data_IF_880167279232
#
_entry.id   IF_880167279232
#
_cell.length_a   1.000
_cell.length_b   1.000
_cell.length_c   1.000
_cell.angle_alpha   90.00
_cell.angle_beta   90.00
_cell.angle_gamma   90.00
#
_symmetry.space_group_name_H-M   'P 1'
#
loop_
_entity.id
_entity.type
_entity.pdbx_description
1 polymer ?
#
# COMPACT_ATOMS: atom_id res chain seq x y z
N UNK A 1 32.64 9.39 -27.71
CA UNK A 1 31.93 10.85 -27.61
C UNK A 1 30.39 10.54 -27.80
N UNK A 2 30.56 10.16 -26.12
CA UNK A 2 28.99 10.87 -25.84
C UNK A 2 28.17 12.30 -26.71
N UNK A 3 27.85 12.29 -27.15
CA UNK A 3 27.31 13.42 -28.06
C UNK A 3 26.54 14.04 -27.02
N UNK A 4 26.83 15.51 -26.83
CA UNK A 4 25.92 16.43 -25.63
C UNK A 4 24.76 16.65 -26.06
N UNK A 5 24.21 16.05 -24.87
CA UNK A 5 22.53 15.76 -25.24
C UNK A 5 22.39 17.54 -25.00
N UNK A 6 21.49 17.74 -25.81
CA UNK A 6 20.78 19.45 -26.34
C UNK A 6 19.42 19.66 -25.24
N UNK A 7 19.27 18.85 -24.69
CA UNK A 7 17.81 18.68 -23.89
C UNK A 7 18.22 18.01 -22.84
N UNK A 8 17.15 18.63 -21.42
CA UNK A 8 17.24 18.21 -19.92
C UNK A 8 16.67 16.53 -19.82
N UNK A 9 16.01 16.15 -21.12
CA UNK A 9 15.45 14.98 -20.77
C UNK A 9 16.03 13.82 -20.58
N UNK A 10 16.51 12.70 -20.06
CA UNK A 10 16.94 11.14 -19.81
C UNK A 10 15.80 9.79 -21.42
N UNK A 11 16.54 9.85 -22.54
CA UNK A 11 16.38 8.73 -23.13
C UNK A 11 16.78 7.54 -22.18
N UNK A 12 16.04 6.40 -21.61
CA UNK A 12 16.07 5.78 -21.05
C UNK A 12 16.47 4.63 -22.36
N UNK A 13 18.22 3.71 -21.53
CA UNK A 13 18.63 2.71 -22.98
C UNK A 13 17.59 1.26 -22.68
N UNK A 14 16.97 0.80 -24.07
CA UNK A 14 16.95 -0.27 -24.25
C UNK A 14 17.03 -1.40 -22.80
N UNK A 15 15.94 -1.89 -22.13
CA UNK A 15 16.01 -2.70 -21.39
C UNK A 15 15.19 -3.57 -21.55
N UNK A 16 15.84 -5.40 -21.25
CA UNK A 16 14.93 -6.23 -21.10
C UNK A 16 13.72 -6.41 -20.38
N UNK A 17 13.83 -5.83 -19.21
CA UNK A 17 13.15 -5.78 -17.74
C UNK A 17 11.41 -5.54 -17.91
N UNK A 18 11.04 -4.92 -18.90
CA UNK A 18 9.94 -4.71 -19.48
C UNK A 18 9.17 -6.09 -19.32
N UNK A 19 9.77 -6.84 -20.77
CA UNK A 19 9.32 -7.69 -21.82
C UNK A 19 9.31 -8.98 -20.15
N UNK A 20 10.73 -9.17 -19.58
CA UNK A 20 10.89 -10.29 -18.26
C UNK A 20 9.48 -10.12 -17.37
N UNK A 21 9.44 -8.73 -16.86
CA UNK A 21 8.38 -8.17 -16.03
C UNK A 21 6.76 -8.62 -16.79
N UNK A 22 6.30 -8.60 -17.77
CA UNK A 22 5.28 -8.86 -18.54
C UNK A 22 5.36 -10.72 -18.65
N UNK A 23 5.70 -11.44 -18.91
CA UNK A 23 6.04 -12.73 -18.80
C UNK A 23 5.99 -13.20 -17.71
N UNK A 24 6.54 -12.49 -16.56
CA UNK A 24 6.37 -12.85 -15.39
C UNK A 24 5.28 -12.75 -14.64
N UNK A 25 4.46 -11.50 -14.96
CA UNK A 25 2.96 -11.36 -14.32
C UNK A 25 1.94 -12.26 -14.86
N UNK A 26 1.94 -12.32 -16.53
CA UNK A 26 1.46 -13.21 -17.10
C UNK A 26 1.53 -15.11 -16.37
N UNK A 27 2.96 -15.49 -16.27
CA UNK A 27 3.05 -16.45 -15.52
C UNK A 27 2.07 -16.42 -14.16
N UNK A 28 2.29 -15.42 -13.21
CA UNK A 28 1.64 -15.33 -11.88
C UNK A 28 0.00 -15.51 -11.56
N UNK A 29 -0.37 -14.60 -12.64
CA UNK A 29 -1.93 -14.59 -12.91
C UNK A 29 -2.35 -16.02 -13.51
N UNK A 30 -1.69 -16.58 -14.59
CA UNK A 30 -2.16 -17.39 -15.25
C UNK A 30 -2.09 -18.29 -14.26
N UNK A 31 -1.35 -18.68 -13.46
CA UNK A 31 -0.98 -19.42 -12.12
C UNK A 31 -1.98 -19.52 -11.43
N UNK A 32 -2.70 -18.58 -11.05
CA UNK A 32 -3.56 -18.35 -9.89
C UNK A 32 -5.10 -19.06 -10.61
N UNK A 33 -5.09 -18.24 -11.55
CA UNK A 33 -6.16 -19.13 -12.63
C UNK A 33 -6.35 -20.43 -12.23
N UNK A 34 -4.83 -21.14 -13.08
CA UNK A 34 -4.92 -22.31 -13.27
C UNK A 34 -5.21 -23.03 -11.47
N UNK A 35 -4.60 -22.74 -10.39
CA UNK A 35 -4.69 -23.30 -9.16
C UNK A 35 -6.16 -23.43 -8.45
N UNK A 36 -6.72 -21.89 -9.14
CA UNK A 36 -8.11 -22.08 -8.44
C UNK A 36 -9.01 -22.94 -9.26
N UNK A 37 -9.03 -23.29 -10.44
CA UNK A 37 -9.33 -24.80 -11.22
C UNK A 37 -8.91 -25.96 -10.92
N UNK A 38 -7.72 -25.95 -9.72
CA UNK A 38 -7.46 -26.99 -9.14
C UNK A 38 -6.49 -27.80 -9.99
N UNK A 39 -5.65 -27.07 -10.93
CA UNK A 39 -4.55 -28.00 -11.86
C UNK A 39 -3.80 -27.67 -11.00
N UNK A 40 -2.51 -28.83 -10.75
CA UNK A 40 -1.51 -29.43 -9.95
C UNK A 40 -0.65 -28.61 -10.36
N UNK A 41 0.09 -28.05 -11.57
CA UNK A 41 1.12 -26.77 -11.58
C UNK A 41 0.83 -25.64 -10.94
N UNK A 42 -0.81 -24.91 -11.15
CA UNK A 42 -1.14 -23.90 -10.69
C UNK A 42 -0.26 -22.98 -9.66
N UNK A 43 -0.16 -23.81 -8.89
CA UNK A 43 0.79 -23.16 -7.75
C UNK A 43 2.62 -23.08 -8.29
N UNK A 44 2.96 -23.99 -8.63
CA UNK A 44 4.33 -23.62 -9.21
C UNK A 44 4.73 -22.61 -10.37
N UNK A 45 3.27 -22.55 -11.45
CA UNK A 45 3.35 -21.24 -12.06
C UNK A 45 3.45 -20.56 -11.48
N UNK A 46 2.16 -19.77 -10.65
CA UNK A 46 1.99 -19.04 -10.20
C UNK A 46 3.41 -18.19 -8.94
N UNK A 47 3.89 -19.36 -8.34
CA UNK A 47 5.14 -19.03 -7.68
C UNK A 47 5.81 -18.96 -8.12
N UNK A 48 6.53 -19.18 -9.18
CA UNK A 48 7.49 -18.76 -10.49
C UNK A 48 7.40 -17.49 -10.73
N UNK A 49 6.09 -16.87 -11.46
CA UNK A 49 6.04 -15.68 -11.87
C UNK A 49 5.93 -14.69 -10.73
N UNK A 50 5.42 -15.03 -9.72
CA UNK A 50 5.96 -14.09 -8.55
C UNK A 50 7.31 -13.74 -8.24
N UNK A 51 8.02 -14.95 -8.19
CA UNK A 51 9.12 -14.73 -8.01
C UNK A 51 10.20 -13.43 -9.24
N UNK A 52 9.43 -13.86 -10.61
CA UNK A 52 10.08 -13.01 -11.90
C UNK A 52 9.31 -11.79 -12.13
N UNK A 53 8.34 -11.67 -11.05
CA UNK A 53 7.86 -10.12 -10.81
C UNK A 53 8.81 -9.51 -9.19
N UNK A 54 8.82 -10.31 -8.42
CA UNK A 54 10.01 -9.54 -7.71
C UNK A 54 11.46 -9.08 -8.07
N UNK A 55 11.64 -10.28 -8.85
CA UNK A 55 12.87 -9.95 -9.27
C UNK A 55 12.88 -8.62 -10.58
N UNK A 56 12.64 -8.78 -10.93
CA UNK A 56 12.50 -8.18 -12.16
C UNK A 56 11.97 -6.39 -11.64
N UNK A 57 10.69 -6.07 -9.99
CA UNK A 57 11.08 -4.86 -9.91
C UNK A 57 12.50 -4.26 -9.26
N UNK A 58 13.11 -5.52 -8.27
CA UNK A 58 14.15 -5.42 -7.34
C UNK A 58 15.09 -4.76 -8.62
N UNK A 59 15.63 -5.45 -10.17
CA UNK A 59 16.58 -5.09 -10.89
C UNK A 59 15.95 -3.87 -11.43
N UNK A 60 15.00 -3.46 -11.92
CA UNK A 60 14.58 -2.62 -12.57
C UNK A 60 14.81 -1.36 -11.76
N UNK A 61 13.93 -1.40 -10.16
CA UNK A 61 14.42 -0.29 -9.41
C UNK A 61 15.92 0.20 -8.92
N UNK A 62 16.82 -0.59 -8.99
CA UNK A 62 17.80 -0.99 -8.98
C UNK A 62 18.98 0.20 -10.29
N UNK A 63 18.33 -0.03 -11.37
CA UNK A 63 19.08 0.40 -12.13
C UNK A 63 18.36 2.19 -12.39
N UNK A 64 17.36 2.10 -11.55
CA UNK A 64 16.51 3.84 -11.18
C UNK A 64 17.63 4.78 -10.44
N UNK A 65 17.51 4.02 -9.51
CA UNK A 65 18.64 4.50 -8.24
C UNK A 65 19.95 4.96 -8.94
N UNK A 66 20.88 3.92 -9.68
CA UNK A 66 21.74 3.60 -10.57
C UNK A 66 21.60 5.12 -11.67
N UNK A 67 20.64 5.38 -12.44
CA UNK A 67 20.83 6.12 -13.02
C UNK A 67 20.63 7.60 -12.15
N UNK A 68 19.61 7.96 -10.83
CA UNK A 68 19.96 9.07 -9.55
C UNK A 68 21.16 9.47 -9.83
N UNK A 69 22.15 8.25 -9.38
CA UNK A 69 23.58 8.31 -8.66
C UNK A 69 24.69 8.98 -10.10
N UNK A 70 24.39 8.80 -11.14
CA UNK A 70 25.21 9.12 -12.38
C UNK A 70 24.27 10.19 -13.13
N UNK A 71 23.60 11.01 -12.56
CA UNK A 71 23.22 12.49 -12.79
C UNK A 71 22.25 12.38 -13.56
N UNK A 72 21.29 11.50 -14.02
CA UNK A 72 20.74 11.06 -15.01
C UNK A 72 19.22 12.38 -14.66
N UNK A 73 18.97 12.19 -13.13
CA UNK A 73 17.74 12.74 -12.68
C UNK A 73 18.06 14.39 -12.90
N UNK A 74 17.75 15.46 -13.96
CA UNK A 74 17.92 16.28 -13.94
C UNK A 74 16.21 16.82 -13.22
N UNK A 75 16.78 18.58 -13.20
CA UNK A 75 15.25 19.14 -12.67
C UNK A 75 13.91 18.46 -13.05
N UNK A 76 14.08 18.29 -14.46
CA UNK A 76 13.22 17.72 -15.30
C UNK A 76 12.36 16.56 -15.34
N UNK A 77 13.31 16.03 -15.19
CA UNK A 77 13.18 14.26 -14.96
C UNK A 77 12.27 14.03 -13.43
N UNK A 78 13.12 15.04 -12.80
CA UNK A 78 12.21 14.73 -11.19
C UNK A 78 11.10 14.78 -11.06
N UNK A 79 10.40 16.17 -11.90
CA UNK A 79 9.26 16.44 -12.15
C UNK A 79 8.57 15.68 -12.85
N UNK A 80 8.56 15.66 -13.93
CA UNK A 80 7.99 13.95 -14.62
C UNK A 80 8.31 12.73 -13.66
N UNK A 81 8.66 12.64 -12.69
CA UNK A 81 8.71 11.42 -11.69
C UNK A 81 7.69 11.65 -10.58
N UNK A 82 7.40 12.75 -10.10
CA UNK A 82 6.15 13.46 -9.22
C UNK A 82 5.29 13.48 -10.08
N UNK A 83 4.54 13.17 -11.54
CA UNK A 83 4.02 13.47 -11.50
C UNK A 83 3.42 11.98 -11.79
N UNK A 84 4.28 11.24 -12.12
CA UNK A 84 4.05 9.84 -12.31
C UNK A 84 3.34 9.27 -10.91
N UNK A 85 4.23 9.60 -9.76
CA UNK A 85 4.18 8.99 -8.67
C UNK A 85 2.33 9.64 -8.23
N UNK A 86 2.21 10.56 -8.74
CA UNK A 86 0.69 11.48 -8.65
C UNK A 86 -0.69 10.60 -9.01
N UNK A 87 0.53 10.30 -10.43
CA UNK A 87 -0.84 9.35 -10.80
C UNK A 87 -0.81 8.06 -10.82
N UNK A 88 0.19 7.64 -10.01
CA UNK A 88 -0.16 6.35 -9.57
C UNK A 88 -0.86 6.07 -8.45
N UNK A 89 -0.86 7.03 -7.61
CA UNK A 89 -1.62 7.80 -5.72
C UNK A 89 -3.09 7.67 -6.26
N UNK A 90 -3.31 8.32 -7.47
CA UNK A 90 -4.94 8.38 -8.09
C UNK A 90 -5.25 7.56 -8.86
N UNK A 91 -4.63 6.08 -9.44
CA UNK A 91 -4.59 5.08 -9.67
C UNK A 91 -5.25 3.92 -8.57
N UNK A 92 -4.18 4.03 -7.50
CA UNK A 92 -4.71 3.67 -5.97
C UNK A 92 -5.69 4.17 -4.78
N UNK A 93 -6.39 5.43 -5.81
CA UNK A 93 -7.98 5.83 -4.69
C UNK A 93 -8.88 5.48 -5.68
N UNK A 94 -8.89 5.19 -7.02
CA UNK A 94 -9.89 4.64 -7.92
C UNK A 94 -10.14 3.03 -7.83
N UNK A 95 -8.83 2.27 -7.12
CA UNK A 95 -8.45 0.94 -6.59
C UNK A 95 -9.69 0.77 -5.31
N UNK A 96 -9.26 1.64 -4.47
CA UNK A 96 -10.20 1.89 -3.19
C UNK A 96 -11.51 2.04 -3.38
N UNK A 97 -11.56 3.20 -4.13
CA UNK A 97 -13.24 3.75 -4.51
C UNK A 97 -13.76 2.44 -5.06
N UNK A 98 -13.19 1.70 -5.44
CA UNK A 98 -14.08 0.37 -6.11
C UNK A 98 -15.12 -0.94 -4.75
N UNK A 99 -13.46 -0.59 -3.69
CA UNK A 99 -13.72 -1.54 -2.65
C UNK A 99 -15.19 -0.42 -2.07
N UNK A 100 -15.00 0.45 -1.73
CA UNK A 100 -16.16 1.61 -0.86
C UNK A 100 -17.31 1.60 -1.65
N UNK A 101 -16.99 1.30 -2.87
CA UNK A 101 -18.62 1.56 -3.39
C UNK A 101 -19.13 0.03 -3.19
N UNK A 102 -18.85 -1.17 -3.31
CA UNK A 102 -18.88 -2.66 -3.04
C UNK A 102 -19.57 -2.63 -1.14
N UNK A 103 -19.26 -2.00 -0.47
CA UNK A 103 -18.94 -1.86 1.00
C UNK A 103 -20.18 -0.98 0.77
N UNK A 104 -20.57 0.28 0.58
CA UNK A 104 -21.47 1.16 0.42
C UNK A 104 -22.69 1.05 -0.52
N UNK A 105 -22.94 0.05 -1.37
CA UNK A 105 -24.06 -0.31 -2.01
C UNK A 105 -24.74 -1.36 -1.48
N UNK A 106 -23.97 -2.43 -0.94
CA UNK A 106 -24.16 -3.42 -0.53
C UNK A 106 -25.21 -2.92 1.72
N UNK A 107 -24.45 -1.73 1.89
CA UNK A 107 -24.57 -1.71 3.68
C UNK A 107 -25.95 -0.55 3.46
N UNK A 108 -25.99 0.23 1.97
CA UNK A 108 -27.23 1.22 1.74
C UNK A 108 -28.32 0.31 1.07
N UNK A 109 -27.90 -0.48 -0.12
CA UNK A 109 -29.15 -1.57 -0.44
C UNK A 109 -29.18 -3.04 -0.15
N UNK A 110 -29.47 -2.98 1.53
CA UNK A 110 -29.36 -4.58 1.74
C UNK A 110 -30.16 -5.57 1.15
N UNK A 111 -29.94 -6.60 1.35
CA UNK A 111 -30.34 -7.34 0.35
C UNK A 111 -31.68 -8.12 1.04
N UNK A 112 -32.60 -8.70 0.37
CA UNK A 112 -33.86 -9.30 1.23
C UNK A 112 -33.92 -10.50 1.35
N UNK A 113 -32.62 -11.35 0.86
CA UNK A 113 -32.18 -12.83 1.26
C UNK A 113 -32.44 -13.24 2.61
N UNK A 114 -32.99 -13.91 3.23
CA UNK A 114 -33.08 -14.58 4.72
C UNK A 114 -31.33 -14.46 5.19
N UNK A 115 -31.09 -14.72 4.58
CA UNK A 115 -29.38 -14.98 5.71
C UNK A 115 -28.71 -13.02 5.47
N UNK A 116 -29.49 -11.94 4.86
CA UNK A 116 -29.02 -10.49 5.17
C UNK A 116 -30.61 -9.87 6.15
N UNK A 117 -31.17 -10.04 5.26
CA UNK A 117 -32.83 -9.94 5.96
C UNK A 117 -33.15 -8.35 5.59
N UNK A 118 -32.68 -7.82 4.26
CA UNK A 118 -32.83 -6.26 4.41
C UNK A 118 -32.69 -5.13 5.79
N UNK A 119 -31.54 -5.50 6.08
CA UNK A 119 -30.74 -4.72 7.12
C UNK A 119 -28.84 -4.65 7.12
N UNK A 120 -28.54 -3.57 7.40
CA UNK A 120 -27.13 -3.57 7.37
C UNK A 120 -27.06 -3.11 9.09
N UNK A 121 -26.07 -3.69 9.52
CA UNK A 121 -25.20 -5.12 9.19
C UNK A 121 -25.62 -6.69 9.26
N UNK A 122 -25.76 -7.60 8.38
CA UNK A 122 -26.94 -8.41 8.57
C UNK A 122 -27.22 -9.03 9.22
N UNK A 123 -28.35 -10.21 9.48
CA UNK A 123 -28.97 -10.43 10.91
C UNK A 123 -28.00 -11.44 11.45
N UNK A 124 -27.66 -11.27 13.04
CA UNK A 124 -26.93 -12.31 13.59
C UNK A 124 -25.50 -12.25 13.32
N UNK A 125 -24.86 -10.55 12.69
CA UNK A 125 -23.51 -10.84 12.63
C UNK A 125 -22.88 -9.39 13.69
N UNK A 126 -22.49 -10.14 14.80
CA UNK A 126 -21.79 -9.08 15.68
C UNK A 126 -20.61 -8.38 15.07
N UNK A 127 -20.38 -6.89 15.35
CA UNK A 127 -19.35 -6.31 14.86
C UNK A 127 -17.76 -5.95 15.82
N UNK A 128 -17.12 -5.52 15.08
CA UNK A 128 -16.15 -5.09 15.75
C UNK A 128 -16.24 -3.47 16.24
N UNK A 129 -15.39 -3.98 17.51
CA UNK A 129 -15.91 -2.54 18.37
C UNK A 129 -15.14 -1.43 18.40
N UNK A 130 -15.26 0.06 17.46
CA UNK A 130 -14.35 0.92 16.91
C UNK A 130 -13.37 1.59 17.34
N UNK A 131 -14.30 1.71 18.72
CA UNK A 131 -13.73 2.31 19.94
C UNK A 131 -12.42 1.87 20.67
N UNK A 132 -12.30 0.42 20.40
CA UNK A 132 -10.97 -0.30 21.00
C UNK A 132 -9.81 -0.58 19.66
N UNK A 133 -9.46 -1.70 19.28
CA UNK A 133 -8.49 -1.68 18.39
C UNK A 133 -8.10 -0.76 17.22
N UNK A 134 -9.92 -0.39 16.34
CA UNK A 134 -9.64 0.56 15.42
C UNK A 134 -9.19 1.74 15.76
N UNK A 135 -9.53 2.42 16.90
CA UNK A 135 -9.29 3.98 17.20
C UNK A 135 -7.44 3.86 17.75
N UNK A 136 -7.24 2.70 18.52
CA UNK A 136 -5.80 2.59 18.55
C UNK A 136 -4.54 2.49 17.07
N UNK A 137 -5.12 1.53 16.13
CA UNK A 137 -4.66 1.63 14.90
C UNK A 137 -4.88 3.23 14.26
N UNK A 138 -5.26 3.71 14.50
CA UNK A 138 -6.08 5.17 13.78
C UNK A 138 -4.94 6.59 14.41
N UNK A 139 -4.94 6.37 15.66
CA UNK A 139 -3.70 6.56 16.63
C UNK A 139 -2.40 6.40 16.07
N UNK A 140 -2.04 5.29 16.43
CA UNK A 140 -0.77 4.88 15.56
C UNK A 140 -0.49 5.01 14.43
N UNK A 141 -1.17 4.80 13.46
CA UNK A 141 -0.73 5.27 12.12
C UNK A 141 -0.51 6.97 11.63
N UNK A 142 -2.21 7.43 12.34
CA UNK A 142 -1.84 8.96 12.58
C UNK A 142 -0.26 9.76 13.03
N UNK A 143 -0.11 9.41 14.39
CA UNK A 143 1.03 9.61 14.50
C UNK A 143 2.37 8.92 13.48
N UNK A 144 2.73 8.01 12.70
CA UNK A 144 3.32 7.52 12.02
C UNK A 144 3.59 8.31 11.01
N UNK A 145 2.50 9.18 10.61
CA UNK A 145 2.23 9.97 9.09
C UNK A 145 3.08 11.10 9.76
N UNK A 146 2.68 11.76 11.21
CA UNK A 146 3.94 12.66 12.04
C UNK A 146 5.67 12.59 11.75
N UNK A 147 6.02 11.53 11.84
CA UNK A 147 6.94 10.82 11.74
C UNK A 147 8.00 10.78 10.52
N UNK A 148 6.99 10.48 10.01
CA UNK A 148 7.44 10.24 8.36
C UNK A 148 7.27 12.08 7.79
N UNK A 149 6.71 12.53 7.80
CA UNK A 149 6.64 13.98 8.06
C UNK A 149 8.02 15.27 8.64
N UNK A 150 8.11 14.86 9.86
CA UNK A 150 9.44 15.21 10.44
C UNK A 150 10.90 14.41 10.24
N UNK A 151 10.55 13.51 9.71
CA UNK A 151 12.01 12.58 8.48
C UNK A 151 12.21 13.49 7.09
N UNK A 152 11.34 13.83 6.71
CA UNK A 152 11.36 14.61 5.71
C UNK A 152 11.94 16.03 5.70
N UNK A 153 11.00 16.67 6.78
CA UNK A 153 11.73 18.07 6.69
C UNK A 153 13.17 18.04 7.56
N UNK A 154 13.79 16.74 7.81
CA UNK A 154 14.91 16.77 8.56
C UNK A 154 15.62 16.78 7.14
N UNK A 155 15.60 15.72 6.54
CA UNK A 155 16.08 15.39 4.98
C UNK A 155 16.86 16.76 4.69
N UNK A 156 15.23 17.71 3.93
CA UNK A 156 15.26 19.27 3.47
C UNK A 156 16.47 19.94 4.50
N UNK A 157 16.39 20.20 5.56
CA UNK A 157 17.04 20.87 6.46
C UNK A 157 18.78 20.41 6.61
N UNK A 158 18.99 19.06 6.18
CA UNK A 158 20.51 18.44 5.82
C UNK A 158 20.86 17.64 7.09
N UNK A 159 19.64 17.26 8.58
CA UNK A 159 20.07 16.53 9.36
C UNK A 159 19.51 14.94 9.24
N UNK A 160 20.78 14.55 9.22
CA UNK A 160 20.38 12.71 8.22
C UNK A 160 20.07 11.77 9.65
N UNK A 161 20.22 12.94 11.42
CA UNK A 161 20.05 11.79 12.38
C UNK A 161 19.08 11.78 12.53
N UNK A 162 18.00 13.32 12.23
CA UNK A 162 16.53 13.29 12.62
C UNK A 162 15.71 12.94 11.43
N UNK A 163 16.61 12.51 9.95
CA UNK A 163 15.94 11.85 9.19
C UNK A 163 15.76 10.33 9.45
N UNK A 164 17.12 9.72 9.72
CA UNK A 164 16.97 8.13 10.04
C UNK A 164 16.14 7.67 11.76
N UNK A 165 16.13 8.99 12.35
CA UNK A 165 15.18 8.42 13.67
C UNK A 165 13.60 8.60 13.36
N UNK A 166 13.15 9.47 12.42
CA UNK A 166 11.83 9.78 11.78
C UNK A 166 11.67 8.56 11.03
N UNK A 167 12.37 8.20 10.08
CA UNK A 167 11.89 6.92 9.48
C UNK A 167 11.80 5.66 10.31
N UNK A 168 12.82 5.36 11.21
CA UNK A 168 12.82 4.62 12.16
C UNK A 168 11.34 4.44 13.06
N UNK A 169 11.05 5.78 13.57
CA UNK A 169 9.79 5.80 14.38
C UNK A 169 8.51 5.30 13.34
N UNK A 170 8.50 5.54 12.02
CA UNK A 170 7.55 5.49 11.34
C UNK A 170 7.14 4.05 10.50
N UNK A 171 8.44 3.33 10.63
CA UNK A 171 8.55 1.42 10.47
C UNK A 171 7.98 1.30 11.73
N UNK A 172 8.47 1.53 12.55
CA UNK A 172 8.11 0.52 13.74
C UNK A 172 6.66 0.78 14.40
N UNK A 173 6.08 2.30 14.41
CA UNK A 173 4.69 2.70 14.47
C UNK A 173 3.96 1.23 13.12
N UNK A 174 4.19 1.63 11.45
CA UNK A 174 3.83 0.28 10.67
C UNK A 174 4.02 -0.79 11.12
N UNK A 175 4.51 -1.18 11.70
CA UNK A 175 5.03 -2.76 12.04
C UNK A 175 3.49 -3.22 13.39
N UNK A 176 3.79 -1.61 14.38
CA UNK A 176 2.57 -2.07 15.53
C UNK A 176 1.30 -2.03 14.53
N UNK A 177 1.07 -1.40 13.87
CA UNK A 177 -0.35 -1.37 13.35
C UNK A 177 -0.68 -2.48 12.37
N UNK A 178 0.24 -3.37 11.74
CA UNK A 178 0.03 -4.18 11.07
C UNK A 178 -0.14 -5.63 11.74
N UNK A 179 0.53 -5.71 13.24
CA UNK A 179 1.09 -6.39 14.12
C UNK A 179 -0.79 -6.47 14.92
N UNK A 180 -1.23 -5.27 15.38
CA UNK A 180 -2.91 -4.86 15.97
C UNK A 180 -3.43 -5.49 15.03
N UNK A 181 -3.59 -5.13 13.67
CA UNK A 181 -4.60 -6.34 12.64
C UNK A 181 -4.77 -6.80 12.12
N UNK A 182 -3.25 -7.64 12.29
CA UNK A 182 -3.56 -9.22 12.21
C UNK A 182 -4.16 -9.91 13.29
N UNK A 183 -4.11 -9.42 14.69
CA UNK A 183 -4.45 -9.88 16.40
C UNK A 183 -6.02 -9.81 15.60
N UNK A 184 -6.30 -8.36 15.33
CA UNK A 184 -7.90 -7.69 15.44
C UNK A 184 -8.36 -9.00 14.89
N UNK A 185 -8.04 -9.48 13.09
CA UNK A 185 -8.55 -10.40 12.35
C UNK A 185 -8.66 -12.30 12.63
N UNK A 186 -7.77 -12.50 13.45
CA UNK A 186 -7.49 -13.57 14.19
C UNK A 186 -8.66 -13.61 15.17
N UNK A 187 -9.32 -12.59 15.81
CA UNK A 187 -10.48 -12.46 16.80
C UNK A 187 -11.38 -11.89 16.21
N UNK A 188 -11.56 -11.53 15.46
CA UNK A 188 -12.96 -10.87 14.52
C UNK A 188 -14.46 -12.26 14.69
N UNK A 189 -15.23 -11.81 15.02
CA UNK A 189 -16.59 -12.74 15.14
C UNK A 189 -17.30 -12.97 14.04
N UNK A 190 -16.82 -12.64 12.75
CA UNK A 190 -17.12 -12.55 11.48
C UNK A 190 -15.98 -13.50 10.67
N UNK A 191 -16.77 -14.22 9.96
CA UNK A 191 -15.81 -15.03 8.76
C UNK A 191 -15.52 -13.88 7.37
N UNK A 192 -14.97 -14.37 6.51
CA UNK A 192 -14.58 -13.72 5.18
C UNK A 192 -15.44 -14.72 4.60
N UNK A 193 -15.85 -15.32 4.25
CA UNK A 193 -16.55 -16.34 3.64
C UNK A 193 -17.75 -16.53 4.11
N UNK A 194 -18.93 -16.26 3.51
CA UNK A 194 -19.95 -16.55 3.46
C UNK A 194 -21.50 -15.80 3.80
N UNK A 195 -20.34 -14.39 4.06
CA UNK A 195 -21.55 -13.52 4.44
C UNK A 195 -20.96 -12.24 3.83
N UNK A 196 -21.68 -11.21 3.25
CA UNK A 196 -21.76 -9.81 2.53
C UNK A 196 -20.83 -9.05 3.52
N UNK A 197 -21.27 -8.89 4.64
CA UNK A 197 -20.44 -7.86 5.90
C UNK A 197 -18.85 -8.40 5.83
N UNK A 198 -18.47 -9.56 5.90
CA UNK A 198 -17.03 -10.10 6.01
C UNK A 198 -16.24 -10.08 4.85
N UNK A 199 -17.43 -10.31 3.51
CA UNK A 199 -16.29 -10.07 2.75
C UNK A 199 -16.31 -8.66 2.04
N UNK A 200 -16.80 -7.44 2.43
CA UNK A 200 -16.84 -6.43 1.92
C UNK A 200 -15.75 -6.05 3.01
N UNK A 201 -15.71 -6.12 4.55
CA UNK A 201 -14.62 -5.49 5.49
C UNK A 201 -13.71 -6.28 5.21
N UNK A 202 -13.02 -7.04 4.85
CA UNK A 202 -12.00 -7.90 4.56
C UNK A 202 -11.63 -7.59 3.36
N UNK A 203 -12.35 -7.30 2.53
CA UNK A 203 -11.62 -7.11 0.94
C UNK A 203 -11.13 -5.88 1.43
N UNK A 204 -11.89 -4.53 1.30
CA UNK A 204 -11.33 -2.96 2.09
C UNK A 204 -10.30 -3.15 2.80
N UNK A 205 -10.29 -3.38 4.05
CA UNK A 205 -9.68 -3.99 4.86
C UNK A 205 -8.20 -4.23 4.70
N UNK A 206 -8.58 -5.33 4.18
CA UNK A 206 -7.20 -6.46 4.29
C UNK A 206 -6.35 -5.70 2.97
N UNK A 207 -7.18 -5.32 1.68
CA UNK A 207 -5.69 -4.43 0.44
C UNK A 207 -5.51 -3.11 1.36
N UNK A 208 -6.16 -2.70 1.97
CA UNK A 208 -5.67 -1.61 3.06
C UNK A 208 -4.09 -1.70 3.92
N UNK A 209 -4.38 -3.12 4.81
CA UNK A 209 -3.56 -3.56 5.35
C UNK A 209 -2.37 -4.17 4.26
N UNK A 210 -2.48 -4.66 3.35
CA UNK A 210 -1.73 -4.61 2.16
C UNK A 210 -0.98 -3.35 1.78
N UNK A 211 -1.40 -2.51 1.48
CA UNK A 211 -0.67 -1.22 1.10
C UNK A 211 0.15 -0.40 2.42
N UNK A 212 -0.06 -1.38 3.64
CA UNK A 212 0.61 -0.64 4.63
C UNK A 212 1.94 -1.22 4.97
N UNK A 213 1.75 -2.83 4.60
CA UNK A 213 2.83 -3.73 4.58
C UNK A 213 4.07 -2.84 3.25
N UNK A 214 3.40 -2.59 2.00
CA UNK A 214 4.40 -2.20 0.91
C UNK A 214 4.57 -1.09 1.39
N UNK A 215 3.92 -0.09 2.11
CA UNK A 215 4.88 1.03 2.62
C UNK A 215 5.57 0.76 3.67
N UNK A 216 5.40 -0.04 4.20
CA UNK A 216 6.54 -0.09 5.28
C UNK A 216 7.58 -0.55 5.02
N UNK A 217 7.63 -1.77 4.06
CA UNK A 217 8.99 -2.18 3.14
C UNK A 217 9.66 -0.93 2.14
N UNK A 218 8.79 -0.04 1.73
CA UNK A 218 9.60 1.05 0.83
C UNK A 218 10.73 2.09 1.88
N UNK A 219 9.27 2.54 3.09
CA UNK A 219 10.30 2.83 3.91
C UNK A 219 11.11 2.64 4.61
N UNK A 220 11.41 1.03 4.76
CA UNK A 220 12.49 0.53 5.01
C UNK A 220 14.10 0.52 4.13
N UNK A 221 13.59 0.31 2.86
CA UNK A 221 14.07 0.63 1.61
C UNK A 221 14.68 1.82 2.13
N UNK A 222 14.15 3.54 2.24
CA UNK A 222 14.52 4.48 2.21
C UNK A 222 15.60 4.37 3.23
N UNK A 223 15.45 3.97 4.62
CA UNK A 223 16.04 4.16 5.71
C UNK A 223 17.61 3.29 5.43
N UNK A 224 17.31 2.69 4.67
CA UNK A 224 18.59 1.47 4.07
C UNK A 224 19.46 2.50 3.39
N UNK A 225 18.94 3.29 2.62
CA UNK A 225 19.44 4.09 1.25
C UNK A 225 19.77 5.84 1.84
N UNK A 226 19.28 6.20 3.40
CA UNK A 226 19.35 6.87 4.46
C UNK A 226 20.69 7.10 5.35
N UNK A 227 21.17 5.23 5.77
CA UNK A 227 22.15 4.94 6.11
C UNK A 227 23.47 5.02 5.21
N UNK A 228 23.56 4.36 3.89
CA UNK A 228 23.84 4.52 2.95
C UNK A 228 24.42 6.32 2.30
N UNK A 229 23.76 7.08 2.60
CA UNK A 229 24.02 8.71 2.45
C UNK A 229 23.27 9.02 0.98
N UNK A 230 22.50 8.45 0.54
CA UNK A 230 22.43 8.37 -0.60
C UNK A 230 20.98 9.78 -1.50
N UNK A 231 20.90 9.91 -0.26
CA UNK A 231 19.98 11.12 -0.07
C UNK A 231 20.65 12.64 0.28
N UNK A 232 19.93 13.59 -0.73
CA UNK A 232 20.34 14.60 -0.76
C UNK A 232 19.13 15.88 -0.63
N UNK A 233 19.23 17.09 0.17
CA UNK A 233 18.51 18.16 0.22
C UNK A 233 18.03 18.16 -1.64
N UNK A 234 18.21 18.39 -2.50
CA UNK A 234 18.33 18.37 -3.93
C UNK A 234 17.65 17.20 -4.05
N UNK A 235 18.46 15.80 -3.85
CA UNK A 235 17.99 14.57 -4.95
C UNK A 235 17.29 14.06 -3.63
N UNK A 236 16.30 14.08 -3.74
CA UNK A 236 15.62 12.48 -2.69
C UNK A 236 14.28 12.03 -2.98
N UNK A 237 13.73 12.23 -4.31
CA UNK A 237 12.47 12.00 -5.09
C UNK A 237 12.10 10.18 -4.62
N UNK A 238 12.82 9.26 -4.03
CA UNK A 238 12.83 8.26 -3.85
C UNK A 238 11.88 8.46 -2.39
N UNK A 239 12.40 8.85 -1.55
CA UNK A 239 11.87 9.08 -0.20
C UNK A 239 10.29 10.33 -0.65
N UNK A 240 10.45 10.76 -1.09
CA UNK A 240 9.27 11.89 -1.50
C UNK A 240 8.02 11.33 -1.64
N UNK A 241 8.16 10.23 -2.79
CA UNK A 241 7.38 9.43 -3.04
C UNK A 241 6.91 8.19 -2.32
N UNK A 242 7.46 7.45 -1.29
CA UNK A 242 7.21 7.18 -0.10
C UNK A 242 6.90 7.56 0.84
N UNK A 243 7.05 8.93 0.95
CA UNK A 243 6.14 9.92 1.81
C UNK A 243 4.40 10.02 1.46
N UNK A 244 4.57 10.55 0.31
CA UNK A 244 3.43 10.88 -0.23
C UNK A 244 2.47 9.48 -0.23
N UNK A 245 3.33 8.09 -0.19
CA UNK A 245 2.50 6.79 -0.75
C UNK A 245 2.36 6.82 0.98
N UNK A 246 2.97 6.79 1.86
CA UNK A 246 2.35 6.92 3.15
C UNK A 246 1.29 7.79 3.88
N UNK A 247 1.39 8.82 3.44
CA UNK A 247 0.06 9.59 3.57
C UNK A 247 -1.15 9.67 3.08
N UNK A 248 -1.12 8.92 1.74
CA UNK A 248 -2.15 8.23 0.90
C UNK A 248 -2.63 7.28 1.86
N UNK A 249 -1.84 6.14 2.30
CA UNK A 249 -2.38 5.28 3.15
C UNK A 249 -2.86 5.44 4.32
N UNK A 250 -2.64 6.16 5.34
CA UNK A 250 -2.94 7.33 6.55
C UNK A 250 -4.60 7.84 5.39
N UNK A 251 -4.67 8.57 5.25
CA UNK A 251 -6.42 9.03 4.25
C UNK A 251 -6.97 7.62 4.21
N UNK A 252 -6.70 6.85 3.17
CA UNK A 252 -7.53 5.30 2.89
C UNK A 252 -7.80 4.85 4.59
N UNK A 253 -7.09 5.02 5.54
CA UNK A 253 -7.14 4.22 6.61
C UNK A 253 -8.38 5.30 7.36
N UNK A 254 -8.14 6.73 7.42
CA UNK A 254 -9.08 7.13 7.97
C UNK A 254 -10.59 7.18 7.27
N UNK A 255 -10.44 7.02 6.27
CA UNK A 255 -11.83 6.51 5.30
C UNK A 255 -12.35 5.34 5.89
N UNK A 256 -11.64 4.19 5.94
CA UNK A 256 -12.01 2.66 6.40
C UNK A 256 -12.69 2.67 7.32
N UNK A 257 -12.20 3.68 8.68
CA UNK A 257 -12.38 3.67 10.03
C UNK A 257 -13.92 4.11 9.77
N UNK A 258 -13.85 5.56 9.65
CA UNK A 258 -15.24 6.18 9.98
C UNK A 258 -16.41 5.59 8.69
N UNK A 259 -15.76 5.06 7.96
CA UNK A 259 -17.21 4.41 7.40
C UNK A 259 -17.51 3.03 7.53
N UNK A 260 -16.80 1.92 7.41
CA UNK A 260 -16.47 0.70 7.79
C UNK A 260 -16.84 0.08 9.32
N UNK A 261 -16.02 0.85 10.42
CA UNK A 261 -15.83 0.26 11.20
C UNK A 261 -16.93 1.56 11.95
N UNK A 262 -17.41 3.05 11.75
CA UNK A 262 -17.69 3.60 12.98
C UNK A 262 -19.33 3.26 12.49
N UNK A 263 -19.55 3.41 11.07
CA UNK A 263 -20.71 3.95 10.30
C UNK A 263 -21.42 3.17 9.92
N UNK A 264 -20.76 1.95 9.12
CA UNK A 264 -21.16 0.75 9.20
C UNK A 264 -21.52 -0.26 10.13
N UNK A 265 -20.26 -0.31 10.97
CA UNK A 265 -21.08 -0.85 12.68
C UNK A 265 -22.42 -0.58 13.24
N UNK A 266 -23.02 0.90 13.10
CA UNK A 266 -23.66 1.67 13.66
C UNK A 266 -25.17 1.30 14.11
N UNK A 267 -25.83 0.95 15.63
CA UNK A 267 -26.70 0.22 15.64
C UNK A 267 -26.69 -1.36 15.74
N UNK A 268 -25.50 -2.10 15.60
CA UNK A 268 -24.94 -3.11 16.06
C UNK A 268 -24.76 -3.68 17.31
N UNK A 269 -24.51 -4.98 17.46
CA UNK A 269 -24.24 -5.90 18.61
C UNK A 269 -22.54 -5.48 18.14
N UNK A 270 -21.77 -5.52 19.57
CA UNK A 270 -20.34 -5.03 19.12
C UNK A 270 -19.48 -6.30 20.59
N UNK A 271 -18.83 -6.67 19.26
CA UNK A 271 -17.79 -7.82 20.46
C UNK A 271 -17.25 -7.07 21.32
N UNK A 272 -17.05 -7.75 22.69
CA UNK A 272 -16.02 -6.68 23.51
C UNK A 272 -14.95 -7.10 23.79
#
# INVERSE_FOLDING_TARGET
>A
MAASQNHDYHLVEPSIWPLIGSISALAMFGGLVMWFHENPYGPIVGFSGLAGVLITMYSWWSKTVEEAHTGHHTPVVQLHLRYGMILFIASEVMFFLAWFWAFFDSSIHPSLVDAVGGQWPPKGIEVLNPWGFPLLNTMILLCSGTTVTWAHHSLIHGDRDGLKKGLTCTIALGLLFTSIQAYEYAHAPFAFKGNIYGATFFMATGFHGFHVIVGTIFLTVCLLRAFKGDFTPKQHFGFEAAAWYWHFVDVVWLFLFTSIYVWGGWGAAHAG
#
